data_IF_447921431388
#
_entry.id   IF_447921431388
#
_cell.length_a   1.000
_cell.length_b   1.000
_cell.length_c   1.000
_cell.angle_alpha   90.00
_cell.angle_beta   90.00
_cell.angle_gamma   90.00
#
_symmetry.space_group_name_H-M   'P 1'
#
loop_
_entity.id
_entity.type
_entity.pdbx_description
1 polymer ?
#
# COMPACT_ATOMS: atom_id res chain seq x y z
N UNK A 1 -20.16 -62.05 40.51
CA UNK A 1 -18.65 -61.34 39.84
C UNK A 1 -18.61 -61.20 38.23
N UNK A 2 -18.41 -59.68 37.87
CA UNK A 2 -19.07 -59.34 36.62
C UNK A 2 -17.83 -59.65 35.28
N UNK A 3 -18.37 -60.32 34.62
CA UNK A 3 -16.94 -60.92 33.45
C UNK A 3 -17.18 -59.56 32.37
N UNK A 4 -16.07 -60.00 32.18
CA UNK A 4 -15.43 -58.33 31.38
C UNK A 4 -15.70 -58.90 29.97
N UNK A 5 -16.40 -58.34 29.06
CA UNK A 5 -16.06 -58.94 27.53
C UNK A 5 -14.79 -58.76 26.98
N UNK A 6 -14.55 -59.18 25.80
CA UNK A 6 -13.45 -59.68 25.07
C UNK A 6 -13.24 -58.00 24.34
N UNK A 7 -12.26 -57.27 23.98
CA UNK A 7 -11.48 -56.33 23.46
C UNK A 7 -11.93 -56.55 21.86
N UNK A 8 -12.94 -55.60 21.17
CA UNK A 8 -12.97 -55.25 20.27
C UNK A 8 -11.70 -55.53 19.01
N UNK A 9 -12.66 -55.49 17.97
CA UNK A 9 -11.21 -56.13 17.01
C UNK A 9 -11.00 -54.74 16.34
N UNK A 10 -11.68 -53.73 16.33
CA UNK A 10 -11.34 -52.17 16.32
C UNK A 10 -10.01 -51.56 16.79
N UNK A 11 -10.16 -52.42 18.34
CA UNK A 11 -8.75 -52.04 18.97
C UNK A 11 -7.25 -52.60 18.56
N UNK A 12 -7.42 -53.26 17.11
CA UNK A 12 -6.58 -53.96 16.94
C UNK A 12 -5.80 -53.38 15.34
N UNK A 13 -6.21 -52.51 15.20
CA UNK A 13 -5.80 -51.55 14.04
C UNK A 13 -5.63 -50.23 14.43
N UNK A 14 -4.43 -50.13 14.78
CA UNK A 14 -3.78 -48.83 14.93
C UNK A 14 -2.81 -48.45 13.18
N UNK A 15 -3.00 -47.63 12.22
CA UNK A 15 -2.09 -47.22 11.75
C UNK A 15 -0.70 -47.02 12.47
N UNK A 16 0.47 -47.66 11.38
CA UNK A 16 1.31 -47.48 11.79
C UNK A 16 2.19 -46.42 11.11
N UNK A 17 3.04 -45.64 12.44
CA UNK A 17 3.30 -44.30 13.44
C UNK A 17 3.87 -43.83 11.94
N UNK A 18 3.27 -42.66 12.09
CA UNK A 18 3.77 -42.13 10.68
C UNK A 18 5.33 -41.79 9.93
N UNK A 19 5.98 -42.17 8.95
CA UNK A 19 6.93 -42.20 8.78
C UNK A 19 7.51 -40.67 9.31
N UNK A 20 8.38 -40.42 9.91
CA UNK A 20 9.96 -39.20 10.28
C UNK A 20 8.78 -37.84 9.54
N UNK A 21 8.01 -37.42 10.11
CA UNK A 21 8.02 -35.83 10.14
C UNK A 21 9.16 -35.16 9.71
N UNK A 22 9.75 -34.79 8.95
CA UNK A 22 10.85 -33.75 8.17
C UNK A 22 10.62 -32.81 9.33
N UNK A 23 12.10 -32.20 9.92
CA UNK A 23 11.90 -31.39 10.91
C UNK A 23 11.10 -30.13 9.92
N UNK A 24 9.94 -29.74 10.12
CA UNK A 24 10.23 -28.26 9.65
C UNK A 24 10.94 -27.09 9.99
N UNK A 25 12.00 -26.66 8.98
CA UNK A 25 13.24 -25.86 9.59
C UNK A 25 12.41 -24.44 10.67
N UNK A 26 12.95 -24.53 11.45
CA UNK A 26 12.75 -23.74 12.45
C UNK A 26 12.26 -22.06 11.86
N UNK A 27 10.86 -21.95 12.20
CA UNK A 27 10.96 -20.65 11.24
C UNK A 27 11.76 -19.16 12.20
N UNK A 28 12.28 -18.32 11.43
CA UNK A 28 13.63 -17.70 11.96
C UNK A 28 12.45 -16.43 12.33
N UNK A 29 13.27 -15.84 14.08
CA UNK A 29 12.29 -14.95 14.44
C UNK A 29 12.43 -13.76 13.63
N UNK A 30 10.91 -12.86 13.56
CA UNK A 30 11.42 -11.47 12.85
C UNK A 30 12.82 -10.62 13.24
N UNK A 31 13.11 -9.96 12.42
CA UNK A 31 14.20 -9.11 12.77
C UNK A 31 13.97 -7.64 12.94
N UNK A 32 13.71 -6.81 13.88
CA UNK A 32 13.49 -5.23 14.06
C UNK A 32 14.59 -4.63 13.65
N UNK A 33 14.61 -3.63 12.81
CA UNK A 33 14.31 -2.80 12.29
C UNK A 33 14.32 -1.18 12.63
N UNK A 34 14.60 -0.90 13.71
CA UNK A 34 14.16 0.24 14.45
C UNK A 34 14.99 1.70 13.80
N UNK A 35 16.21 1.50 13.34
CA UNK A 35 16.03 2.78 12.57
C UNK A 35 16.59 2.65 11.06
N UNK A 36 16.14 4.34 10.72
CA UNK A 36 16.39 4.60 8.80
C UNK A 36 17.41 3.41 8.30
N UNK A 37 18.47 3.81 8.43
CA UNK A 37 19.46 2.78 8.04
C UNK A 37 19.40 1.57 8.20
N UNK A 38 18.78 0.54 9.05
CA UNK A 38 18.83 -0.81 9.07
C UNK A 38 17.59 -1.24 8.11
N UNK A 39 17.09 -0.07 8.13
CA UNK A 39 15.15 -0.49 6.88
C UNK A 39 15.90 -0.30 5.75
N UNK A 40 16.79 0.57 5.36
CA UNK A 40 17.42 0.81 3.88
C UNK A 40 18.17 -0.29 3.17
N UNK A 41 19.24 -0.97 4.70
CA UNK A 41 20.48 -1.76 4.60
C UNK A 41 18.83 -3.22 4.39
N UNK A 42 18.35 -3.19 4.80
CA UNK A 42 17.58 -5.00 4.60
C UNK A 42 16.62 -5.24 4.11
N UNK A 43 15.93 -3.80 3.20
CA UNK A 43 14.55 -4.01 2.84
C UNK A 43 14.73 -2.78 1.55
N UNK A 44 13.88 -2.91 0.05
CA UNK A 44 13.74 -1.86 -0.65
C UNK A 44 12.65 -0.90 -0.13
N UNK A 45 12.87 0.07 1.40
CA UNK A 45 12.07 0.51 1.69
C UNK A 45 13.08 1.65 2.55
N UNK A 46 12.46 2.97 2.12
CA UNK A 46 13.60 4.23 3.21
C UNK A 46 12.72 4.52 4.15
N UNK A 47 13.10 4.97 5.52
CA UNK A 47 12.17 5.50 6.74
C UNK A 47 12.77 7.01 6.77
N UNK A 48 11.73 7.29 6.70
CA UNK A 48 12.49 8.90 7.33
C UNK A 48 11.17 9.40 9.02
N UNK A 49 12.32 9.59 9.73
CA UNK A 49 11.52 10.18 11.19
C UNK A 49 11.11 11.51 11.30
N UNK A 50 10.15 11.85 11.94
CA UNK A 50 9.89 13.48 11.34
C UNK A 50 9.83 14.07 10.90
N UNK A 51 9.18 13.54 9.71
CA UNK A 51 8.81 14.30 7.93
C UNK A 51 8.24 15.58 7.90
N UNK A 52 6.89 15.55 9.01
CA UNK A 52 5.93 17.25 8.64
C UNK A 52 6.65 17.84 9.71
N UNK A 53 6.88 19.22 9.61
CA UNK A 53 6.67 20.18 10.72
C UNK A 53 5.57 19.39 11.64
N UNK A 54 6.22 19.78 13.40
CA UNK A 54 5.17 19.07 14.33
C UNK A 54 3.82 19.74 14.59
N UNK A 55 3.67 20.11 14.56
CA UNK A 55 2.57 21.39 14.45
C UNK A 55 1.84 20.73 13.22
N UNK A 56 1.83 20.99 12.03
CA UNK A 56 1.49 20.04 10.89
C UNK A 56 0.91 18.97 10.80
N UNK A 57 1.82 17.90 11.74
CA UNK A 57 1.84 16.40 11.85
C UNK A 57 0.74 16.34 12.82
N UNK A 58 0.76 17.16 13.96
CA UNK A 58 -0.38 16.98 15.17
C UNK A 58 -1.72 17.72 14.12
N UNK A 59 -1.88 18.80 13.49
CA UNK A 59 -3.39 18.94 12.91
C UNK A 59 -3.07 18.12 11.84
N UNK A 60 -2.42 17.54 10.85
CA UNK A 60 -3.26 16.50 10.04
C UNK A 60 -3.87 15.19 11.12
N UNK A 61 -2.83 14.70 12.16
CA UNK A 61 -3.38 13.67 12.88
C UNK A 61 -4.55 14.17 13.59
N UNK A 62 -5.19 15.00 14.03
CA UNK A 62 -6.69 15.41 14.40
C UNK A 62 -7.57 15.81 13.51
N UNK A 63 -7.58 16.47 12.29
CA UNK A 63 -8.15 16.27 11.16
C UNK A 63 -8.44 15.23 10.56
N UNK A 64 -7.85 13.96 10.56
CA UNK A 64 -7.75 12.75 9.90
C UNK A 64 -8.61 11.80 10.56
N UNK A 65 -8.31 11.89 12.49
CA UNK A 65 -8.83 11.13 13.70
C UNK A 65 -10.47 11.86 13.20
N UNK A 66 -10.68 12.94 12.68
CA UNK A 66 -12.62 13.18 12.53
C UNK A 66 -13.00 12.86 11.81
N UNK A 67 -11.98 13.26 10.51
CA UNK A 67 -12.56 11.80 9.33
C UNK A 67 -13.09 10.57 9.75
N UNK A 68 -11.88 9.85 10.28
CA UNK A 68 -11.96 8.64 11.02
C UNK A 68 -13.51 7.95 11.42
N UNK A 69 -14.46 9.23 12.45
CA UNK A 69 -15.47 8.54 12.64
C UNK A 69 -16.12 8.25 11.66
N UNK A 70 -16.26 8.48 10.40
CA UNK A 70 -17.07 8.40 9.14
C UNK A 70 -16.65 6.70 8.26
N UNK A 71 -15.10 6.59 8.54
CA UNK A 71 -14.56 5.50 7.91
C UNK A 71 -15.30 4.18 8.14
N UNK A 72 -15.36 3.09 7.03
CA UNK A 72 -15.89 1.98 7.53
C UNK A 72 -15.14 0.67 7.16
N UNK A 73 -15.31 0.02 7.87
CA UNK A 73 -14.55 -1.35 8.10
C UNK A 73 -15.02 -1.68 6.50
N UNK A 74 -14.11 -2.28 6.08
CA UNK A 74 -14.36 -3.25 4.87
C UNK A 74 -14.54 -4.71 4.79
N UNK A 75 -15.87 -5.19 3.70
CA UNK A 75 -16.23 -6.18 4.12
C UNK A 75 -15.62 -7.24 2.59
N UNK A 76 -15.33 -8.54 2.40
CA UNK A 76 -14.92 -8.77 1.40
C UNK A 76 -14.89 -10.76 1.48
N UNK A 77 -15.17 -11.61 0.31
CA UNK A 77 -15.44 -12.72 0.27
C UNK A 77 -13.39 -13.58 0.98
N UNK A 78 -13.43 -14.46 1.29
CA UNK A 78 -12.45 -15.11 1.96
C UNK A 78 -12.91 -16.70 1.91
N UNK A 79 -12.37 -17.47 1.62
CA UNK A 79 -12.70 -18.95 1.68
C UNK A 79 -14.24 -19.35 1.64
N UNK A 80 -15.30 -18.77 1.08
CA UNK A 80 -16.83 -19.00 1.16
C UNK A 80 -16.83 -18.17 2.36
N UNK A 81 -16.50 -17.27 3.32
CA UNK A 81 -16.83 -16.67 4.56
C UNK A 81 -16.72 -15.13 4.20
N UNK A 82 -17.56 -14.42 4.20
CA UNK A 82 -17.60 -12.86 4.41
C UNK A 82 -17.31 -12.27 5.46
N UNK A 83 -15.79 -11.92 5.34
CA UNK A 83 -14.84 -11.51 6.55
C UNK A 83 -14.70 -9.51 6.64
N UNK A 84 -14.88 -9.19 8.09
CA UNK A 84 -14.23 -7.76 7.65
C UNK A 84 -12.95 -7.00 8.27
N UNK A 85 -12.39 -6.31 8.16
CA UNK A 85 -11.21 -5.49 7.79
C UNK A 85 -11.24 -5.02 9.66
N UNK A 86 -10.38 -5.42 10.61
CA UNK A 86 -10.37 -5.04 11.98
C UNK A 86 -9.66 -3.64 12.23
N UNK A 87 -9.76 -2.75 11.12
CA UNK A 87 -9.63 -1.14 10.46
C UNK A 87 -10.57 -0.56 10.25
N UNK A 88 -10.46 0.51 10.61
CA UNK A 88 -11.30 1.85 9.58
C UNK A 88 -11.05 1.91 8.31
N UNK A 89 -11.43 2.17 7.26
CA UNK A 89 -10.44 3.00 6.26
C UNK A 89 -11.48 4.09 5.24
N UNK A 90 -10.32 5.01 5.10
CA UNK A 90 -11.20 6.49 4.03
C UNK A 90 -10.33 6.59 2.65
N UNK A 91 -11.25 6.76 1.57
CA UNK A 91 -10.16 6.84 -0.16
C UNK A 91 -10.49 8.52 -0.38
N UNK A 92 -9.24 8.45 -0.81
CA UNK A 92 -9.06 10.24 -0.93
C UNK A 92 -8.75 10.35 -2.63
N UNK A 93 -8.96 11.38 -3.35
CA UNK A 93 -8.51 11.74 -5.12
C UNK A 93 -7.74 13.40 -4.36
N UNK A 94 -7.04 13.44 -4.95
CA UNK A 94 -6.19 14.92 -4.79
C UNK A 94 -6.96 15.67 -6.26
N UNK A 95 -7.24 16.89 -6.00
CA UNK A 95 -8.23 17.20 -7.39
C UNK A 95 -6.56 18.07 -7.91
N UNK A 96 -6.72 17.97 -9.38
CA UNK A 96 -5.30 18.95 -10.47
C UNK A 96 -6.21 20.40 -10.17
N UNK A 97 -4.97 21.42 -9.91
CA UNK A 97 -5.43 22.66 -10.15
C UNK A 97 -4.37 22.82 -11.13
N UNK A 98 -5.44 23.20 -12.63
CA UNK A 98 -3.94 24.15 -13.73
C UNK A 98 -3.77 25.41 -13.18
N UNK A 99 -2.77 26.05 -13.64
CA UNK A 99 -2.22 26.77 -13.57
C UNK A 99 -2.63 28.25 -13.82
N UNK A 100 -3.60 27.93 -14.32
CA UNK A 100 -4.73 29.54 -15.00
C UNK A 100 -6.20 29.31 -14.39
N UNK A 101 -6.22 28.98 -12.84
CA UNK A 101 -7.87 29.16 -12.19
C UNK A 101 -9.30 28.52 -12.78
N UNK A 102 -8.92 27.53 -13.93
CA UNK A 102 -9.83 26.53 -14.36
C UNK A 102 -9.63 25.00 -13.97
N UNK A 103 -10.77 24.98 -13.05
CA UNK A 103 -10.99 23.50 -12.67
C UNK A 103 -10.74 22.17 -13.83
N UNK A 104 -9.48 21.90 -13.90
CA UNK A 104 -9.56 20.62 -14.73
C UNK A 104 -10.41 19.47 -13.57
N UNK A 105 -11.88 19.44 -13.41
CA UNK A 105 -12.27 18.63 -13.05
C UNK A 105 -12.63 17.16 -14.44
N UNK A 106 -11.26 16.75 -14.26
CA UNK A 106 -11.21 15.41 -14.71
C UNK A 106 -12.86 14.80 -15.51
N UNK A 107 -12.45 15.51 -16.75
CA UNK A 107 -14.06 15.68 -17.14
C UNK A 107 -14.78 14.19 -17.73
N UNK A 108 -14.37 13.19 -17.81
CA UNK A 108 -14.47 11.60 -17.46
C UNK A 108 -14.83 11.14 -15.95
N UNK A 109 -14.57 11.41 -15.26
CA UNK A 109 -14.57 10.84 -13.44
C UNK A 109 -13.82 9.43 -13.57
N UNK A 110 -12.91 9.11 -14.52
CA UNK A 110 -11.90 8.47 -14.36
C UNK A 110 -11.56 7.27 -12.89
N UNK A 111 -10.77 8.62 -12.33
CA UNK A 111 -9.97 8.30 -11.28
C UNK A 111 -11.10 8.34 -9.83
N UNK A 112 -12.66 8.23 -10.43
CA UNK A 112 -13.80 8.02 -9.75
C UNK A 112 -13.95 6.38 -9.60
N UNK A 113 -14.04 5.90 -11.03
CA UNK A 113 -13.43 4.43 -11.27
C UNK A 113 -12.69 3.62 -10.17
N UNK A 114 -11.64 3.92 -10.26
CA UNK A 114 -10.38 3.42 -9.76
C UNK A 114 -10.82 3.39 -7.99
N UNK A 115 -11.22 4.28 -7.58
CA UNK A 115 -11.91 4.90 -6.64
C UNK A 115 -12.87 3.82 -5.98
N UNK A 116 -13.82 3.60 -7.20
CA UNK A 116 -15.06 2.73 -6.53
C UNK A 116 -14.39 1.17 -6.58
N UNK A 117 -13.74 1.04 -7.24
CA UNK A 117 -13.27 -0.21 -6.68
C UNK A 117 -11.63 -0.56 -6.48
N UNK A 118 -11.38 0.30 -5.77
CA UNK A 118 -10.42 0.05 -4.66
C UNK A 118 -10.55 -0.77 -4.10
N UNK A 119 -11.18 -1.31 -3.49
CA UNK A 119 -11.45 -2.28 -2.27
C UNK A 119 -12.18 -3.78 -3.08
N UNK A 120 -11.21 -4.19 -3.64
CA UNK A 120 -11.77 -5.86 -3.76
C UNK A 120 -12.96 -5.56 -4.89
N UNK A 121 -13.19 -4.29 -5.82
CA UNK A 121 -14.02 -4.01 -6.75
C UNK A 121 -15.08 -3.76 -6.18
N UNK A 122 -15.39 -3.58 -5.03
CA UNK A 122 -17.74 -3.40 -4.39
C UNK A 122 -17.33 -1.73 -4.48
N UNK A 123 -18.24 -1.39 -5.08
CA UNK A 123 -18.98 0.17 -5.61
C UNK A 123 -19.31 0.69 -4.78
N UNK A 124 -18.33 1.85 -4.21
CA UNK A 124 -18.45 2.50 -3.21
C UNK A 124 -18.91 4.27 -3.47
N UNK A 125 -19.36 4.82 -2.50
CA UNK A 125 -19.36 6.85 -2.80
C UNK A 125 -18.10 6.93 -3.30
N UNK A 126 -18.14 8.19 -4.23
CA UNK A 126 -17.32 8.94 -4.56
C UNK A 126 -15.64 9.18 -3.46
N UNK A 127 -14.82 9.06 -3.84
CA UNK A 127 -14.15 9.49 -3.15
C UNK A 127 -14.25 10.79 -2.04
N UNK A 128 -13.27 11.01 -1.04
CA UNK A 128 -13.38 12.15 -0.19
C UNK A 128 -12.04 13.25 -1.30
N UNK A 129 -12.07 14.53 -1.11
CA UNK A 129 -11.07 15.29 -1.56
C UNK A 129 -10.11 15.49 -0.83
N UNK A 130 -8.94 15.22 -1.05
CA UNK A 130 -7.57 15.95 0.27
C UNK A 130 -8.18 16.86 1.31
N UNK A 131 -8.40 17.00 2.75
CA UNK A 131 -8.11 17.75 3.03
C UNK A 131 -7.05 18.50 2.63
N UNK A 132 -7.42 20.09 3.04
CA UNK A 132 -6.21 21.12 2.93
C UNK A 132 -4.71 20.66 3.69
N UNK A 133 -5.13 20.12 4.77
CA UNK A 133 -3.93 19.90 5.67
C UNK A 133 -3.16 18.76 5.31
N UNK A 134 -4.05 17.88 4.39
CA UNK A 134 -3.29 16.46 3.77
C UNK A 134 -2.40 16.70 2.35
N UNK A 135 -3.16 18.05 2.07
CA UNK A 135 -2.61 18.56 0.72
C UNK A 135 -1.22 19.55 0.90
N UNK A 136 -0.92 20.15 1.84
CA UNK A 136 0.34 20.55 2.43
C UNK A 136 1.22 19.43 3.03
N UNK A 137 0.49 18.64 3.65
CA UNK A 137 1.55 17.43 4.38
C UNK A 137 2.01 16.63 2.90
N UNK A 138 1.07 16.41 1.58
CA UNK A 138 1.78 15.74 0.63
C UNK A 138 2.61 16.50 -0.16
N UNK A 139 2.48 17.74 -0.22
CA UNK A 139 3.54 18.51 -0.82
C UNK A 139 5.51 18.65 -0.39
N UNK A 140 5.38 18.44 0.38
CA UNK A 140 6.56 17.67 1.51
C UNK A 140 6.65 16.21 1.06
N UNK A 141 5.87 15.79 1.30
CA UNK A 141 6.11 13.92 0.69
C UNK A 141 6.90 13.77 -0.39
N UNK A 142 6.37 14.50 -1.21
CA UNK A 142 6.31 14.58 -2.96
C UNK A 142 7.93 15.08 -2.96
N UNK A 143 8.13 15.94 -2.48
CA UNK A 143 9.58 16.45 -2.23
C UNK A 143 10.82 14.98 -1.86
N UNK A 144 10.34 14.53 -0.59
CA UNK A 144 11.27 13.81 -0.29
C UNK A 144 11.17 12.34 -0.92
N UNK A 145 9.91 11.93 -1.40
CA UNK A 145 9.85 10.89 -2.21
C UNK A 145 11.33 10.99 -3.71
N UNK A 146 10.96 12.23 -4.57
CA UNK A 146 11.54 11.72 -5.71
C UNK A 146 12.94 12.22 -5.18
N UNK A 147 13.42 13.13 -3.98
CA UNK A 147 14.64 13.07 -4.02
C UNK A 147 15.29 11.45 -3.68
N UNK A 148 14.52 11.05 -2.55
CA UNK A 148 14.75 9.12 -2.43
C UNK A 148 14.99 8.37 -3.51
N UNK A 149 14.37 8.55 -4.81
CA UNK A 149 14.38 7.91 -6.23
C UNK A 149 15.51 8.47 -6.83
N UNK A 150 15.58 9.48 -6.85
CA UNK A 150 17.05 9.74 -7.16
C UNK A 150 18.58 9.30 -7.15
N UNK A 151 18.48 9.35 -5.60
CA UNK A 151 19.18 8.38 -5.16
C UNK A 151 19.77 7.11 -6.02
N UNK A 152 18.72 6.00 -6.53
CA UNK A 152 18.86 4.84 -6.74
C UNK A 152 18.30 4.43 -8.09
N UNK A 153 19.37 3.45 -8.50
CA UNK A 153 18.81 3.07 -9.71
C UNK A 153 17.46 2.85 -9.97
N UNK A 154 16.94 2.88 -11.13
CA UNK A 154 15.33 2.44 -11.25
C UNK A 154 15.35 0.74 -12.54
N UNK A 155 14.36 0.37 -11.78
CA UNK A 155 13.75 -1.07 -12.71
C UNK A 155 13.01 -0.66 -14.17
N UNK A 156 13.05 -1.15 -15.06
CA UNK A 156 13.16 -0.70 -16.85
C UNK A 156 11.62 -0.76 -16.87
N UNK A 157 10.72 -1.55 -15.92
CA UNK A 157 8.97 -0.74 -16.00
C UNK A 157 8.74 0.11 -14.84
N UNK A 158 9.73 0.89 -14.01
CA UNK A 158 9.45 1.56 -13.12
C UNK A 158 8.72 2.94 -14.48
N UNK A 159 7.90 4.09 -13.80
CA UNK A 159 7.36 5.48 -14.71
C UNK A 159 8.47 5.85 -14.90
N UNK A 160 8.62 6.67 -15.66
CA UNK A 160 9.91 7.34 -16.81
C UNK A 160 9.77 8.76 -15.79
N UNK A 161 8.37 9.27 -15.49
CA UNK A 161 8.03 10.84 -15.38
C UNK A 161 6.97 10.96 -16.57
N UNK A 162 6.76 12.37 -16.10
CA UNK A 162 6.04 12.92 -17.45
C UNK A 162 6.98 13.29 -18.25
N UNK A 163 6.75 12.85 -19.97
CA UNK A 163 7.55 13.57 -21.08
C UNK A 163 7.15 14.96 -21.00
N UNK A 164 8.42 15.79 -21.35
CA UNK A 164 8.40 17.50 -21.75
C UNK A 164 7.23 17.68 -22.40
N UNK A 165 6.49 18.56 -21.92
CA UNK A 165 5.44 18.99 -22.60
C UNK A 165 6.29 20.20 -23.23
N UNK A 166 6.86 19.50 -24.91
CA UNK A 166 7.24 20.64 -25.97
C UNK A 166 6.54 21.79 -26.29
N UNK A 167 5.15 22.03 -25.81
CA UNK A 167 4.01 23.22 -26.04
C UNK A 167 4.18 24.36 -25.51
N UNK A 168 5.15 24.11 -24.11
CA UNK A 168 4.66 25.13 -23.17
C UNK A 168 5.99 25.83 -23.30
N UNK A 169 6.29 27.13 -23.70
CA UNK A 169 7.55 28.15 -23.85
C UNK A 169 8.27 28.52 -22.29
N UNK A 170 7.73 28.36 -21.17
CA UNK A 170 8.24 28.01 -19.80
C UNK A 170 8.98 27.06 -19.38
N UNK A 171 9.05 25.68 -19.91
CA UNK A 171 9.03 24.16 -19.11
C UNK A 171 7.68 23.66 -18.57
N UNK A 172 8.21 22.68 -18.68
CA UNK A 172 6.30 21.38 -17.74
C UNK A 172 7.11 21.79 -16.77
N UNK A 173 5.77 22.57 -15.53
CA UNK A 173 6.08 22.57 -14.40
C UNK A 173 6.47 21.37 -13.85
N UNK A 174 5.78 19.65 -14.57
CA UNK A 174 6.23 18.67 -13.86
C UNK A 174 7.17 17.80 -14.64
N UNK A 175 8.05 18.65 -15.50
CA UNK A 175 9.40 18.66 -15.97
C UNK A 175 10.32 18.46 -14.80
N UNK A 176 10.49 16.94 -14.99
CA UNK A 176 11.76 15.94 -13.58
C UNK A 176 10.92 15.64 -12.24
N UNK A 177 9.47 15.85 -12.21
CA UNK A 177 8.90 15.15 -11.18
C UNK A 177 8.54 13.61 -11.74
N UNK A 178 9.19 12.23 -10.24
CA UNK A 178 9.15 11.00 -10.90
C UNK A 178 8.62 10.07 -10.06
N UNK A 179 7.73 11.20 -9.24
CA UNK A 179 6.34 10.61 -8.16
C UNK A 179 5.32 11.72 -8.11
N UNK A 180 4.32 11.94 -8.47
CA UNK A 180 3.40 12.26 -7.66
C UNK A 180 2.12 11.67 -7.19
N UNK A 181 1.58 11.82 -5.78
CA UNK A 181 0.72 11.54 -4.99
C UNK A 181 -0.79 12.28 -5.67
N UNK A 182 -1.62 11.50 -6.21
CA UNK A 182 -2.86 11.48 -6.58
C UNK A 182 -4.16 10.78 -6.33
N UNK A 183 -3.96 9.89 -5.52
CA UNK A 183 -4.58 9.20 -4.53
C UNK A 183 -4.33 8.95 -3.41
N UNK A 184 -5.06 8.84 -2.14
CA UNK A 184 -4.56 8.46 -0.60
C UNK A 184 -5.96 7.51 -0.11
N UNK A 185 -4.96 6.52 0.38
CA UNK A 185 -5.77 5.41 1.34
C UNK A 185 -5.45 5.88 3.20
N UNK A 186 -6.75 5.95 3.43
CA UNK A 186 -6.23 6.19 5.04
C UNK A 186 -6.55 5.29 5.87
N UNK A 187 -6.13 4.94 7.05
CA UNK A 187 -6.47 3.46 7.41
C UNK A 187 -6.11 4.38 9.32
N UNK A 188 -7.53 4.14 9.96
CA UNK A 188 -7.27 4.10 11.42
C UNK A 188 -7.18 2.76 12.20
N UNK A 189 -6.16 2.70 13.29
CA UNK A 189 -6.25 1.82 13.70
C UNK A 189 -6.28 1.77 15.06
N UNK A 190 -7.41 2.12 15.83
CA UNK A 190 -8.10 2.00 17.16
C UNK A 190 -7.14 0.80 18.90
N UNK A 191 -7.06 0.97 19.19
CA UNK A 191 -6.26 0.55 20.14
C UNK A 191 -4.84 -0.67 19.35
N UNK A 192 -4.90 -2.44 20.38
CA UNK A 192 -3.90 -2.30 19.80
C UNK A 192 -4.12 -4.11 19.20
N UNK A 193 -5.64 -4.25 18.96
CA UNK A 193 -5.94 -5.24 18.49
C UNK A 193 -6.24 -4.83 16.98
N UNK A 194 -6.78 -3.69 16.63
CA UNK A 194 -6.52 -3.65 14.99
C UNK A 194 -5.34 -3.93 14.04
N UNK A 195 -5.65 -4.23 13.18
CA UNK A 195 -4.94 -5.19 12.33
C UNK A 195 -4.90 -4.78 10.95
N UNK A 196 -4.28 -5.33 9.84
CA UNK A 196 -4.35 -5.71 8.77
C UNK A 196 -3.59 -6.68 8.09
N UNK A 197 -4.11 -7.63 7.61
CA UNK A 197 -3.15 -8.50 7.29
C UNK A 197 -2.39 -8.84 6.09
N UNK A 198 -1.57 -9.80 5.89
CA UNK A 198 -0.42 -9.86 5.13
C UNK A 198 -0.83 -9.37 3.61
N UNK A 199 -0.38 -8.55 2.88
CA UNK A 199 -0.80 -8.60 1.62
C UNK A 199 -0.25 -7.37 0.87
N UNK A 200 0.20 -7.31 -0.65
CA UNK A 200 1.03 -6.35 -1.21
C UNK A 200 0.11 -5.38 -1.60
N UNK A 201 0.08 -4.11 -1.90
CA UNK A 201 -0.68 -3.03 -2.61
C UNK A 201 -1.28 -3.45 -4.12
N UNK A 202 -2.39 -3.52 -4.91
CA UNK A 202 -2.91 -4.13 -5.52
C UNK A 202 -2.31 -2.92 -6.59
N UNK A 203 -1.59 -3.83 -7.88
CA UNK A 203 -1.11 -3.10 -9.15
C UNK A 203 -1.61 -2.19 -9.77
N UNK A 204 -2.90 -2.65 -9.85
CA UNK A 204 -4.19 -2.59 -11.16
C UNK A 204 -3.70 -0.72 -11.67
N UNK A 205 -3.80 0.07 -10.94
CA UNK A 205 -3.62 1.25 -11.49
C UNK A 205 -2.24 1.99 -10.95
N UNK A 206 -1.64 1.42 -9.79
CA UNK A 206 -0.24 1.48 -10.14
C UNK A 206 0.98 0.94 -10.81
N UNK A 207 0.72 0.14 -11.97
CA UNK A 207 1.33 -0.35 -12.90
C UNK A 207 2.65 -1.60 -12.00
N UNK A 208 3.19 -1.83 -12.72
CA UNK A 208 4.75 -2.48 -12.53
C UNK A 208 5.85 -1.71 -11.69
N UNK A 209 5.85 -2.33 -10.10
CA UNK A 209 7.12 -1.69 -9.97
C UNK A 209 7.05 0.00 -9.14
N UNK A 210 5.80 0.13 -8.24
CA UNK A 210 5.32 1.45 -7.53
C UNK A 210 6.11 1.67 -6.79
N UNK A 211 6.43 3.25 -6.79
CA UNK A 211 6.78 3.86 -5.49
C UNK A 211 5.52 4.15 -4.64
N UNK A 212 5.51 3.81 -3.43
CA UNK A 212 4.29 4.11 -2.54
C UNK A 212 4.68 5.46 -1.28
N UNK A 213 4.59 5.78 -0.47
CA UNK A 213 4.70 6.81 0.57
C UNK A 213 3.66 6.71 1.55
N UNK A 214 3.91 6.34 3.11
CA UNK A 214 3.38 5.73 4.41
C UNK A 214 3.70 6.66 4.98
N UNK A 215 3.03 7.64 5.69
CA UNK A 215 2.79 8.35 6.59
C UNK A 215 2.27 7.82 7.74
N UNK A 216 2.72 7.24 8.76
CA UNK A 216 2.31 7.01 10.25
C UNK A 216 2.04 8.54 11.35
N UNK A 217 0.86 8.33 12.29
CA UNK A 217 0.68 8.97 12.65
C UNK A 217 -0.48 8.73 13.87
N UNK A 218 0.05 9.19 15.30
CA UNK A 218 -0.57 8.48 16.65
C UNK A 218 0.79 7.58 17.18
N UNK A 219 -0.29 6.61 17.71
CA UNK A 219 0.16 5.35 18.45
C UNK A 219 1.41 4.63 17.86
N UNK A 220 2.52 4.47 17.81
CA UNK A 220 3.53 3.64 17.71
C UNK A 220 2.98 1.85 17.29
N UNK A 221 2.97 1.55 15.79
CA UNK A 221 2.71 0.31 15.60
C UNK A 221 3.52 -0.51 14.75
N UNK A 222 3.78 -1.38 14.60
CA UNK A 222 4.72 -2.28 13.70
C UNK A 222 4.29 -2.34 12.53
N UNK A 223 4.63 -1.94 11.45
CA UNK A 223 4.98 -2.59 9.93
C UNK A 223 5.81 -3.37 9.84
N UNK A 224 5.45 -4.93 9.45
CA UNK A 224 6.06 -5.88 9.02
C UNK A 224 5.67 -6.51 7.75
N UNK A 225 6.81 -6.38 6.99
CA UNK A 225 7.48 -6.98 5.75
C UNK A 225 7.88 -8.59 6.03
N UNK A 226 7.09 -9.59 5.16
CA UNK A 226 7.68 -10.77 4.84
C UNK A 226 8.11 -10.96 3.20
N UNK A 227 9.37 -11.87 3.15
CA UNK A 227 9.74 -12.12 1.53
C UNK A 227 8.94 -13.10 2.00
N UNK A 228 8.37 -13.01 0.12
CA UNK A 228 8.20 -14.17 -0.57
C UNK A 228 8.90 -14.86 -1.44
N UNK A 229 9.59 -16.29 -1.09
CA UNK A 229 10.77 -16.68 -1.65
C UNK A 229 10.17 -17.35 -2.92
N UNK A 230 11.30 -17.23 -3.86
CA UNK A 230 11.26 -17.78 -5.01
C UNK A 230 11.00 -19.25 -5.06
N UNK A 231 10.01 -19.91 -6.30
CA UNK A 231 10.04 -21.61 -5.94
C UNK A 231 10.88 -21.98 -6.59
N UNK A 232 12.52 -22.09 -6.59
CA UNK A 232 13.62 -22.02 -7.27
C UNK A 232 14.61 -21.99 -5.88
N UNK A 233 14.49 -21.42 -4.55
CA UNK A 233 14.53 -21.03 -4.22
C UNK A 233 14.15 -21.15 -2.28
N UNK A 234 12.80 -21.96 -2.10
CA UNK A 234 11.91 -23.16 -1.54
C UNK A 234 12.67 -23.67 -0.44
N UNK A 235 13.41 -24.53 -0.99
CA UNK A 235 14.57 -25.36 -0.30
C UNK A 235 16.05 -25.26 -0.22
N UNK A 236 16.21 -23.85 -0.47
CA UNK A 236 17.41 -23.90 -0.40
C UNK A 236 17.42 -22.71 1.23
N UNK A 237 16.34 -21.74 1.29
CA UNK A 237 16.26 -20.68 2.22
C UNK A 237 15.05 -20.44 3.00
N UNK A 238 14.72 -20.08 4.00
CA UNK A 238 13.10 -19.87 4.70
C UNK A 238 12.87 -17.81 4.32
N UNK A 239 12.14 -17.48 4.59
CA UNK A 239 11.48 -16.41 3.95
C UNK A 239 11.73 -15.47 5.32
N UNK A 240 12.76 -14.34 4.78
CA UNK A 240 12.69 -13.54 6.18
C UNK A 240 11.94 -12.72 6.27
N UNK A 241 11.52 -12.29 8.03
CA UNK A 241 10.28 -11.25 8.14
C UNK A 241 11.13 -10.31 8.90
N UNK A 242 10.71 -9.06 9.21
CA UNK A 242 10.85 -7.81 9.30
C UNK A 242 10.49 -6.99 9.74
N UNK A 243 10.46 -6.49 11.44
CA UNK A 243 9.63 -5.42 11.70
C UNK A 243 10.34 -4.11 11.83
N UNK A 244 9.10 -3.01 11.35
CA UNK A 244 9.76 -2.01 11.46
C UNK A 244 8.26 -0.90 12.49
N UNK A 245 9.05 -0.19 13.40
CA UNK A 245 8.29 0.47 14.37
C UNK A 245 7.97 2.04 13.99
N UNK A 246 7.16 1.96 13.55
CA UNK A 246 6.41 3.50 12.70
C UNK A 246 5.77 4.36 13.73
N UNK A 247 6.36 5.27 14.31
CA UNK A 247 6.20 6.03 15.04
C UNK A 247 5.48 7.31 14.70
N UNK A 248 4.75 8.45 15.70
CA UNK A 248 4.22 9.43 14.57
C UNK A 248 5.10 10.20 14.05
N UNK A 249 4.63 10.75 13.08
CA UNK A 249 5.01 11.50 12.06
C UNK A 249 6.72 10.69 11.05
N UNK A 250 6.21 9.68 11.18
CA UNK A 250 7.24 8.74 10.63
C UNK A 250 6.83 8.53 8.67
N UNK A 251 7.20 8.82 7.84
CA UNK A 251 7.48 8.37 6.66
C UNK A 251 7.78 7.17 6.13
N UNK A 252 7.28 6.10 5.90
CA UNK A 252 7.70 4.81 5.09
C UNK A 252 7.81 4.96 3.69
N UNK A 253 8.64 5.10 2.70
CA UNK A 253 8.74 4.73 1.26
C UNK A 253 9.22 3.77 0.92
N UNK A 254 7.89 2.70 0.12
CA UNK A 254 8.16 1.70 -0.56
C UNK A 254 8.60 1.79 -1.81
N UNK A 255 9.89 1.55 -2.40
CA UNK A 255 10.45 1.83 -3.89
C UNK A 255 9.58 0.36 -4.30
N UNK A 256 10.32 0.93 -5.59
CA UNK A 256 10.10 -0.55 -6.67
C UNK A 256 10.65 -1.88 -5.77
N UNK A 257 9.84 -3.01 -6.42
CA UNK A 257 10.33 -4.52 -5.86
C UNK A 257 9.85 -4.92 -4.22
N UNK A 258 9.26 -3.88 -3.44
CA UNK A 258 8.61 -4.30 -2.58
C UNK A 258 7.13 -4.78 -2.82
N UNK A 259 6.46 -3.90 -3.91
CA UNK A 259 5.52 -5.03 -4.05
C UNK A 259 5.46 -6.79 -4.73
N UNK A 260 6.65 -6.52 -5.55
CA UNK A 260 6.50 -7.71 -5.82
C UNK A 260 7.45 -8.84 -5.17
N UNK A 261 8.44 -8.27 -3.77
CA UNK A 261 9.10 -9.19 -3.19
C UNK A 261 8.35 -9.16 -1.90
N UNK A 262 8.33 -8.48 -1.61
CA UNK A 262 7.08 -8.71 -0.20
C UNK A 262 5.85 -8.72 0.12
N UNK A 263 5.23 -9.60 0.97
CA UNK A 263 4.03 -9.04 1.89
C UNK A 263 4.24 -8.15 2.98
N UNK A 264 3.34 -7.43 3.45
CA UNK A 264 3.16 -6.45 4.50
C UNK A 264 2.30 -6.86 5.54
N UNK A 265 1.76 -6.19 6.24
CA UNK A 265 1.10 -6.28 7.20
C UNK A 265 1.09 -5.04 8.86
N UNK A 266 0.01 -4.89 9.19
CA UNK A 266 0.03 -3.96 10.90
C UNK A 266 -0.52 -5.48 11.58
N UNK A 267 0.27 -6.07 12.35
CA UNK A 267 -0.09 -7.18 12.89
C UNK A 267 -0.98 -6.90 14.34
N UNK A 268 -1.72 -7.26 14.85
CA UNK A 268 -2.37 -7.20 16.56
C UNK A 268 -1.02 -7.28 17.35
N UNK A 269 -1.07 -6.04 18.30
CA UNK A 269 0.39 -6.03 19.62
C UNK A 269 -0.75 -6.47 21.13
N UNK A 270 0.20 -7.24 21.87
CA UNK A 270 -0.28 -7.76 23.22
C UNK A 270 -0.24 -6.21 24.04
N UNK A 271 0.14 -5.28 23.76
CA UNK A 271 0.33 -3.87 24.40
C UNK A 271 1.01 -2.68 23.49
N UNK A 272 0.29 -1.50 22.94
CA UNK A 272 0.72 -0.21 22.74
C UNK A 272 0.95 0.83 23.79
N UNK A 273 2.10 1.59 23.52
CA UNK A 273 1.83 3.37 24.17
C UNK A 273 1.04 3.94 23.73
N UNK A 274 0.13 4.74 24.71
CA UNK A 274 -0.50 5.70 24.55
C UNK A 274 0.52 6.71 24.03
N UNK A 275 -0.06 7.44 22.57
CA UNK A 275 0.48 8.83 21.77
C UNK A 275 -0.09 10.01 22.79
N UNK A 276 0.35 11.31 23.24
CA UNK A 276 0.33 12.32 23.67
C UNK A 276 0.69 13.25 22.32
N UNK A 277 -0.04 13.44 21.50
CA UNK A 277 0.38 15.08 20.68
C UNK A 277 1.03 15.96 21.55
N UNK A 278 2.26 16.57 20.87
CA UNK A 278 3.14 17.40 21.58
C UNK A 278 2.27 18.96 20.99
N UNK A 279 1.11 19.39 20.51
CA UNK A 279 0.47 20.53 20.04
C UNK A 279 -0.90 19.80 20.29
N UNK A 280 -1.45 21.18 21.13
CA UNK A 280 -3.21 20.44 21.48
C UNK A 280 -4.23 20.85 20.06
N UNK A 281 -5.22 20.43 20.29
CA UNK A 281 -6.13 19.92 19.15
C UNK A 281 -6.47 21.89 18.90
N UNK A 282 -6.88 22.21 17.80
CA UNK A 282 -7.42 23.90 17.91
C UNK A 282 -8.68 24.16 17.82
N UNK A 283 -9.23 24.58 18.66
CA UNK A 283 -10.88 24.96 18.09
C UNK A 283 -11.23 25.39 16.91
N UNK A 284 -12.34 24.56 16.64
CA UNK A 284 -12.97 25.41 15.19
C UNK A 284 -13.29 27.02 16.06
N UNK A 285 -13.31 27.48 14.92
CA UNK A 285 -13.40 29.07 14.90
C UNK A 285 -14.72 29.64 15.13
N UNK A 286 -15.97 28.84 15.56
CA UNK A 286 -17.17 29.01 15.55
C UNK A 286 -17.58 28.27 17.04
N UNK A 287 -16.56 27.60 17.79
CA UNK A 287 -16.67 27.50 19.14
C UNK A 287 -16.86 28.51 20.27
N UNK A 288 -18.57 29.21 20.33
CA UNK A 288 -18.51 30.42 21.24
C UNK A 288 -17.43 30.26 22.86
N UNK A 289 -17.26 31.36 22.75
CA UNK A 289 -16.43 31.96 24.15
C UNK A 289 -17.34 31.94 25.48
N UNK A 290 -17.70 30.99 25.38
CA UNK A 290 -18.41 30.34 26.81
C UNK A 290 -18.42 29.56 27.49
N UNK A 291 -17.02 28.81 27.34
CA UNK A 291 -16.52 27.41 28.21
C UNK A 291 -14.85 28.50 28.36
N UNK A 292 -14.85 28.99 29.81
CA UNK A 292 -13.97 29.27 30.15
C UNK A 292 -13.20 28.66 30.86
N UNK A 293 -12.57 27.53 29.82
CA UNK A 293 -11.15 26.33 31.03
C UNK A 293 -10.51 26.58 29.86
N UNK A 294 -9.30 27.42 30.59
CA UNK A 294 -8.08 27.37 30.09
C UNK A 294 -7.12 26.64 29.63
N UNK A 295 -7.18 25.58 29.51
CA UNK A 295 -6.52 23.94 29.35
C UNK A 295 -6.80 23.78 27.81
N UNK A 296 -6.37 23.84 27.11
CA UNK A 296 -6.06 23.29 25.60
C UNK A 296 -5.57 21.82 25.70
N UNK A 297 -6.36 20.84 26.90
CA UNK A 297 -5.67 19.71 27.72
C UNK A 297 -5.29 19.01 26.22
N UNK A 298 -4.36 18.38 25.89
CA UNK A 298 -3.33 17.51 25.30
C UNK A 298 -4.12 15.85 26.17
N UNK A 299 -5.13 15.40 25.10
CA UNK A 299 -5.61 14.10 25.01
C UNK A 299 -5.00 12.68 24.53
N UNK A 300 -4.23 12.22 25.67
CA UNK A 300 -3.46 10.85 25.23
C UNK A 300 -4.67 10.16 23.81
N UNK A 301 -3.91 9.94 22.71
CA UNK A 301 -4.77 8.63 22.50
C UNK A 301 -4.16 7.63 21.70
N UNK A 302 -4.37 6.04 21.13
CA UNK A 302 -4.51 4.52 21.65
C UNK A 302 -4.58 4.43 19.72
N UNK A 303 -4.84 5.87 19.05
CA UNK A 303 -5.22 5.79 17.22
C UNK A 303 -3.66 6.07 16.79
N UNK A 304 -3.77 5.18 15.93
CA UNK A 304 -2.63 5.14 14.21
C UNK A 304 -3.51 5.33 13.32
N UNK A 305 -3.05 6.29 12.86
CA UNK A 305 -3.93 6.88 11.63
C UNK A 305 -2.54 6.43 10.96
N UNK A 306 -2.89 6.06 9.50
CA UNK A 306 -1.72 5.77 8.62
C UNK A 306 -2.57 6.56 7.45
N UNK A 307 -1.44 7.22 6.38
CA UNK A 307 -1.60 7.73 5.32
C UNK A 307 -1.07 7.15 4.30
N UNK A 308 -1.26 6.41 3.43
CA UNK A 308 -0.79 6.04 2.20
C UNK A 308 -0.66 6.76 0.95
N UNK A 309 -0.01 7.57 0.57
CA UNK A 309 -0.14 8.08 -0.60
C UNK A 309 0.29 7.13 -2.04
N UNK A 310 -0.25 7.52 -2.85
CA UNK A 310 -0.18 7.06 -4.07
C UNK A 310 -0.04 7.18 -5.34
N UNK A 311 0.66 6.76 -6.31
CA UNK A 311 0.60 7.38 -7.53
C UNK A 311 0.23 6.13 -8.45
N UNK A 312 -1.23 6.53 -9.28
CA UNK A 312 -1.63 5.65 -10.36
C UNK A 312 -1.30 6.45 -11.24
N UNK A 313 -0.74 5.73 -12.20
CA UNK A 313 0.18 6.18 -13.50
C UNK A 313 -1.31 6.34 -14.64
N UNK A 314 -1.06 7.55 -15.16
CA UNK A 314 -1.76 7.97 -16.61
C UNK A 314 -1.81 6.69 -17.52
N UNK A 315 -1.00 6.04 -17.75
CA UNK A 315 -0.86 4.69 -18.19
C UNK A 315 -1.62 3.47 -17.57
N UNK A 316 -2.23 3.86 -16.73
CA UNK A 316 -3.27 2.82 -15.87
C UNK A 316 -3.86 3.16 -15.81
N UNK A 317 -4.88 4.07 -16.35
CA UNK A 317 -6.05 4.82 -16.57
C UNK A 317 -7.12 3.27 -16.34
N UNK A 318 -8.55 4.04 -15.23
CA UNK A 318 -9.23 2.74 -15.68
C UNK A 318 -9.74 2.32 -16.86
N UNK A 319 -10.30 3.40 -17.21
CA UNK A 319 -10.54 2.86 -18.87
C UNK A 319 -9.94 1.64 -19.90
N UNK A 320 -8.41 1.86 -19.61
CA UNK A 320 -7.67 1.32 -20.27
C UNK A 320 -7.06 -0.29 -19.38
N UNK A 321 -8.13 -0.37 -18.55
CA UNK A 321 -7.73 -1.68 -17.90
C UNK A 321 -8.84 -2.72 -18.24
N UNK A 322 -8.31 -4.06 -18.69
CA UNK A 322 -8.84 -4.75 -19.38
C UNK A 322 -10.02 -5.71 -18.16
N UNK A 323 -11.21 -5.16 -18.90
CA UNK A 323 -12.40 -6.05 -18.10
C UNK A 323 -12.36 -7.73 -18.48
N UNK A 324 -12.30 -8.83 -17.34
CA UNK A 324 -12.66 -10.25 -17.29
C UNK A 324 -14.04 -10.82 -18.22
N UNK A 325 -14.23 -12.13 -18.11
CA UNK A 325 -15.47 -12.37 -18.63
C UNK A 325 -17.12 -12.02 -17.58
N UNK A 326 -16.73 -11.67 -16.41
CA UNK A 326 -17.57 -11.30 -15.36
C UNK A 326 -18.20 -9.90 -15.55
N UNK A 327 -17.14 -9.07 -16.52
CA UNK A 327 -17.30 -7.63 -16.94
C UNK A 327 -17.05 -6.58 -15.40
N UNK A 328 -16.16 -7.19 -14.80
CA UNK A 328 -15.42 -6.17 -13.64
C UNK A 328 -13.82 -6.33 -14.37
N UNK A 329 -13.25 -4.84 -13.84
CA UNK A 329 -12.19 -5.17 -14.14
C UNK A 329 -11.18 -6.32 -13.39
N UNK A 330 -10.16 -6.22 -14.59
CA UNK A 330 -9.33 -7.28 -14.18
C UNK A 330 -8.18 -6.35 -12.90
N UNK A 331 -7.05 -7.88 -12.34
CA UNK A 331 -6.66 -6.70 -11.17
C UNK A 331 -4.92 -7.46 -12.26
N UNK A 332 -4.22 -6.19 -11.67
CA UNK A 332 -2.66 -6.46 -11.97
C UNK A 332 -1.70 -7.88 -11.03
N UNK A 333 -1.25 -8.40 -11.54
CA UNK A 333 -0.49 -9.22 -9.82
C UNK A 333 1.15 -9.32 -10.81
N UNK A 334 2.25 -9.07 -9.93
CA UNK A 334 3.57 -9.31 -10.25
C UNK A 334 3.60 -11.57 -10.03
N UNK A 335 4.70 -11.66 -10.85
CA UNK A 335 4.71 -13.40 -10.49
C UNK A 335 6.17 -13.39 -9.39
N UNK A 336 5.46 -13.12 -8.18
CA UNK A 336 6.51 -12.95 -7.03
C UNK A 336 7.60 -14.44 -6.62
N UNK A 337 6.89 -15.45 -7.48
CA UNK A 337 7.30 -16.69 -7.61
C UNK A 337 8.63 -17.61 -8.25
N UNK A 338 8.06 -16.87 -9.31
CA UNK A 338 9.06 -17.09 -10.88
C UNK A 338 9.71 -15.75 -11.34
N UNK A 339 11.13 -15.69 -10.55
CA UNK A 339 11.76 -14.34 -10.74
C UNK A 339 12.89 -14.86 -11.23
N UNK A 340 13.52 -13.70 -12.03
CA UNK A 340 14.36 -13.98 -13.47
C UNK A 340 15.63 -12.79 -12.74
N UNK A 341 16.96 -13.83 -12.35
CA UNK A 341 17.90 -13.02 -11.93
C UNK A 341 17.27 -11.60 -10.58
N UNK A 342 16.60 -11.88 -9.86
CA UNK A 342 16.07 -11.41 -8.72
C UNK A 342 15.10 -10.25 -9.07
N UNK A 343 14.56 -10.34 -10.01
CA UNK A 343 13.73 -9.33 -11.08
C UNK A 343 12.60 -9.81 -11.38
N UNK A 344 11.79 -9.43 -10.67
CA UNK A 344 10.55 -9.96 -12.02
C UNK A 344 9.79 -8.97 -13.12
N UNK A 345 9.98 -10.46 -14.34
CA UNK A 345 9.82 -9.61 -15.52
C UNK A 345 8.32 -10.00 -15.84
N UNK A 346 7.48 -10.49 -14.73
CA UNK A 346 6.36 -10.93 -15.66
C UNK A 346 5.09 -10.49 -14.69
N UNK A 347 3.94 -9.94 -15.05
CA UNK A 347 2.97 -9.10 -14.75
C UNK A 347 1.58 -10.11 -15.35
N UNK A 348 0.58 -10.59 -14.42
CA UNK A 348 -0.50 -10.93 -15.48
C UNK A 348 -1.84 -9.58 -15.14
N UNK A 349 -2.35 -9.98 -15.95
CA UNK A 349 -4.09 -9.47 -15.11
C UNK A 349 -4.87 -10.27 -14.91
N UNK A 350 -5.68 -11.25 -14.04
CA UNK A 350 -6.36 -11.53 -14.01
C UNK A 350 -8.04 -11.28 -13.21
N UNK A 351 -9.23 -12.48 -13.32
CA UNK A 351 -10.20 -12.14 -12.79
C UNK A 351 -10.23 -12.02 -11.32
N UNK A 352 -10.78 -10.98 -10.08
CA UNK A 352 -10.97 -11.19 -9.22
C UNK A 352 -12.42 -10.72 -8.58
N UNK A 353 -13.36 -11.11 -9.69
CA UNK A 353 -14.66 -11.26 -9.28
C UNK A 353 -15.03 -12.06 -8.20
N UNK A 354 -14.53 -13.14 -8.43
CA UNK A 354 -14.58 -13.66 -7.02
C UNK A 354 -14.13 -13.63 -5.64
N UNK A 355 -13.97 -12.67 -5.14
CA UNK A 355 -13.50 -11.30 -4.46
C UNK A 355 -15.07 -10.87 -3.44
N UNK A 356 -16.06 -11.15 -4.14
CA UNK A 356 -17.39 -10.35 -4.37
C UNK A 356 -18.48 -11.56 -4.85
N UNK A 357 -18.30 -12.41 -5.44
CA UNK A 357 -19.17 -13.36 -5.99
C UNK A 357 -18.92 -14.79 -5.49
N UNK A 358 -18.93 -14.84 -4.02
CA UNK A 358 -19.14 -16.15 -3.40
C UNK A 358 -17.56 -16.92 -3.80
N UNK A 359 -16.67 -16.36 -3.73
CA UNK A 359 -15.31 -16.93 -4.78
C UNK A 359 -15.14 -17.83 -6.27
N UNK A 360 -16.45 -17.29 -6.83
CA UNK A 360 -16.39 -17.54 -7.86
C UNK A 360 -15.86 -16.51 -8.95
N UNK A 361 -14.89 -17.00 -9.63
CA UNK A 361 -14.32 -15.96 -11.00
C UNK A 361 -14.59 -17.19 -11.98
N UNK A 362 -14.01 -16.15 -13.42
CA UNK A 362 -14.30 -16.47 -14.97
C UNK A 362 -13.21 -17.24 -15.25
N UNK A 363 -11.81 -17.54 -14.88
CA UNK A 363 -10.50 -17.75 -15.15
C UNK A 363 -9.89 -16.78 -15.68
N UNK A 364 -10.53 -15.80 -16.02
CA UNK A 364 -9.49 -14.82 -16.67
C UNK A 364 -8.07 -14.89 -16.66
N UNK A 365 -6.93 -14.47 -17.64
CA UNK A 365 -5.88 -14.40 -17.25
C UNK A 365 -5.07 -14.03 -18.27
N UNK A 366 -4.31 -12.85 -18.79
CA UNK A 366 -3.54 -12.51 -19.24
C UNK A 366 -2.27 -11.63 -19.05
N UNK A 367 -1.38 -12.37 -19.87
CA UNK A 367 -0.02 -11.50 -19.46
C UNK A 367 0.22 -9.97 -20.24
N UNK A 368 0.72 -9.11 -18.99
CA UNK A 368 0.74 -7.53 -19.22
C UNK A 368 1.68 -7.20 -20.35
N UNK A 369 1.10 -6.76 -21.55
CA UNK A 369 2.36 -6.58 -22.50
C UNK A 369 2.03 -4.79 -22.06
N UNK A 370 3.25 -4.20 -21.74
CA UNK A 370 3.14 -2.88 -22.09
C UNK A 370 3.48 -2.41 -23.25
N UNK A 371 3.81 -2.74 -24.11
CA UNK A 371 4.17 -2.19 -25.51
C UNK A 371 3.13 -2.52 -26.07
N UNK A 372 2.01 -3.40 -26.51
CA UNK A 372 0.80 -3.76 -26.70
C UNK A 372 -0.05 -3.75 -26.70
N UNK A 373 -0.22 -2.64 -25.28
CA UNK A 373 -1.27 -2.28 -24.35
C UNK A 373 -0.89 -0.56 -24.41
N UNK A 374 0.11 -0.17 -25.06
CA UNK A 374 0.76 1.50 -25.68
C UNK A 374 0.55 2.01 -23.96
N UNK A 375 1.08 1.07 -22.91
CA UNK A 375 1.86 1.72 -21.90
C UNK A 375 2.72 2.50 -21.85
N UNK A 376 3.32 3.10 -20.72
CA UNK A 376 4.25 4.05 -20.51
C UNK A 376 4.05 5.30 -20.39
N UNK A 377 5.43 6.18 -20.49
CA UNK A 377 7.16 5.85 -20.98
C UNK A 377 7.38 5.35 -19.69
N UNK A 378 8.46 4.37 -19.39
CA UNK A 378 9.08 3.36 -18.50
C UNK A 378 10.61 3.47 -19.10
N UNK A 379 11.23 3.34 -17.67
CA UNK A 379 12.84 3.87 -17.60
C UNK A 379 13.49 2.85 -18.94
N UNK A 380 13.28 2.08 -18.69
CA UNK A 380 13.95 1.07 -20.08
C UNK A 380 13.94 1.60 -21.50
N UNK A 381 12.53 2.31 -21.80
CA UNK A 381 12.00 2.80 -22.85
C UNK A 381 13.02 4.24 -23.41
N UNK A 382 13.39 4.71 -21.99
CA UNK A 382 14.05 6.39 -22.21
C UNK A 382 15.46 5.76 -22.64
N UNK A 383 16.02 5.13 -21.78
CA UNK A 383 17.75 4.49 -21.61
C UNK A 383 17.90 3.80 -23.01
N UNK A 384 17.12 2.66 -23.75
CA UNK A 384 17.22 2.16 -24.63
C UNK A 384 17.15 3.32 -25.93
N UNK A 385 16.66 4.75 -25.77
CA UNK A 385 16.60 5.89 -27.11
C UNK A 385 18.02 6.65 -27.05
N UNK A 386 18.29 6.66 -25.37
CA UNK A 386 19.48 7.18 -24.89
C UNK A 386 20.77 6.78 -26.10
N UNK A 387 20.74 4.80 -25.47
CA UNK A 387 21.95 4.14 -26.18
C UNK A 387 21.86 4.22 -27.91
N UNK A 388 20.88 4.34 -28.24
CA UNK A 388 21.27 4.57 -29.78
C UNK A 388 21.04 5.54 -30.51
N UNK A 389 20.50 6.83 -29.83
CA UNK A 389 21.59 8.07 -30.30
C UNK A 389 22.54 8.66 -29.77
N UNK A 390 23.27 7.52 -28.96
CA UNK A 390 24.75 7.55 -28.69
C UNK A 390 25.33 6.85 -29.47
N UNK A 391 25.02 5.95 -29.94
CA UNK A 391 25.64 5.32 -30.96
C UNK A 391 25.81 5.46 -32.37
N UNK A 392 24.93 6.29 -33.01
CA UNK A 392 24.51 7.16 -33.98
C UNK A 392 25.19 7.90 -34.14
N UNK A 393 26.16 8.82 -33.64
CA UNK A 393 27.51 9.46 -33.44
C UNK A 393 28.64 9.23 -33.66
#
# INVERSE_FOLDING_TARGET
MPTTPPPSILSRLRPPPSSKTKSKPKALPPLSLPSPTLVSQHTPCTLHTSILPPELACRLFYTMLDEAKEWKRNKWWLFDRLVESPHRTGFYTRMERDGDGGEEVDEEGGWKEAAQFWYNGRETKAPSQFPAVMEEACTIIERVVNEELRKRPRFPLEWAGYPPDQSRPNGDRDSGILWRANVAASNCYEGAKESVGYHSDSLTYLGPYPTIASLSLGTTRIFRLREVIPSDEINLRQPRTYNIPVTHNSLLIMHASTQEKFKHTVPPQPTIDLFRPPFPRQSPPFASSSSSNPDHQIEPSNCRINITFRFYRPDFHPSTIPRCKCGVPAVLKPDMKNRHRGRVDRFWWHCNAGAQNEGKDCGFWKVLDMKGEGRGPCVGDVEARVEQENTSI
#
